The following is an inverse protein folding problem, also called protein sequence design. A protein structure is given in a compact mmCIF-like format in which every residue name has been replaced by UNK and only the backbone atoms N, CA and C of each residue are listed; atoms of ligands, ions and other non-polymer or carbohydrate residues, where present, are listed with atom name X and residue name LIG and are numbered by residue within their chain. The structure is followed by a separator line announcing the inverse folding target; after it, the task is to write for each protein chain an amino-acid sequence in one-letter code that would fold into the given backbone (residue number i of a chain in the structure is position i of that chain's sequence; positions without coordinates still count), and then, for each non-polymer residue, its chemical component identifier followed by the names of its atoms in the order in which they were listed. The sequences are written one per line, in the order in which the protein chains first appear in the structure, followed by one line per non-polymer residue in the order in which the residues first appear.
data_IF_743152171793
#
_entry.id   IF_743152171793
#
_cell.length_a   1.000
_cell.length_b   1.000
_cell.length_c   1.000
_cell.angle_alpha   90.00
_cell.angle_beta   90.00
_cell.angle_gamma   90.00
#
_symmetry.space_group_name_H-M   'P 1'
#
loop_
_entity.id
_entity.type
_entity.pdbx_description
1 polymer ?
#
# COMPACT_ATOMS: atom_id res chain seq x y z
N UNK A 1 32.91 -9.95 -30.17
CA UNK A 1 33.28 -9.10 -28.63
C UNK A 1 32.08 -9.17 -27.88
N UNK A 2 31.20 -9.61 -27.31
CA UNK A 2 30.04 -9.65 -26.82
C UNK A 2 30.01 -8.84 -25.64
N UNK A 3 29.55 -8.02 -25.15
CA UNK A 3 29.32 -7.57 -23.78
C UNK A 3 27.99 -7.60 -23.55
N UNK A 4 28.18 -8.78 -21.78
CA UNK A 4 27.22 -8.54 -21.15
C UNK A 4 27.16 -7.84 -20.11
N UNK A 5 25.71 -7.52 -20.70
CA UNK A 5 24.93 -6.15 -19.62
C UNK A 5 24.29 -7.00 -18.45
N UNK A 6 25.75 -7.05 -17.61
CA UNK A 6 25.26 -7.48 -16.19
C UNK A 6 24.12 -6.53 -15.40
N UNK A 7 23.15 -7.14 -15.43
CA UNK A 7 22.00 -6.39 -15.06
C UNK A 7 22.11 -6.13 -13.02
N UNK A 8 22.36 -5.20 -12.77
CA UNK A 8 23.19 -4.84 -11.51
C UNK A 8 21.47 -4.83 -10.56
N UNK A 9 21.30 -5.49 -9.73
CA UNK A 9 20.40 -6.07 -8.75
C UNK A 9 20.19 -4.19 -8.10
N UNK A 10 19.11 -4.10 -7.93
CA UNK A 10 18.76 -2.87 -7.33
C UNK A 10 18.97 -2.66 -5.61
N UNK A 11 19.61 -1.97 -5.73
CA UNK A 11 20.83 -1.37 -4.42
C UNK A 11 19.91 -1.24 -3.36
N UNK A 12 19.70 -1.82 -2.03
CA UNK A 12 19.06 -1.81 -1.09
C UNK A 12 18.04 -0.36 -0.97
N UNK A 13 17.02 -0.46 -1.23
CA UNK A 13 16.24 0.64 -0.78
C UNK A 13 16.31 1.19 0.59
N UNK A 14 17.21 2.14 0.46
CA UNK A 14 17.29 2.39 1.56
C UNK A 14 16.04 3.35 2.35
N UNK A 15 15.21 2.76 3.14
CA UNK A 15 14.09 3.60 3.66
C UNK A 15 14.01 4.87 4.25
N UNK A 16 14.71 5.77 3.51
CA UNK A 16 14.75 7.29 4.01
C UNK A 16 13.60 7.58 4.38
N UNK A 17 13.59 8.03 5.56
CA UNK A 17 12.44 8.97 5.88
C UNK A 17 11.36 9.49 4.74
N UNK A 18 9.89 9.29 4.94
CA UNK A 18 9.59 9.88 4.00
C UNK A 18 9.48 11.83 3.33
N UNK A 19 9.94 12.38 4.06
CA UNK A 19 10.30 13.69 4.36
C UNK A 19 11.75 13.85 3.08
N UNK A 20 12.64 12.25 2.65
CA UNK A 20 13.94 12.79 2.10
C UNK A 20 13.30 12.29 0.63
N UNK A 21 12.34 11.22 0.92
CA UNK A 21 11.98 10.86 -0.73
C UNK A 21 10.65 11.71 -1.56
N UNK A 22 9.48 12.13 -0.42
CA UNK A 22 8.94 13.73 -0.97
C UNK A 22 9.79 14.08 -1.61
N UNK A 23 10.88 14.98 -1.04
CA UNK A 23 11.97 15.63 -1.20
C UNK A 23 12.52 15.48 -2.48
N UNK A 24 12.85 14.04 -3.24
CA UNK A 24 12.98 13.52 -4.38
C UNK A 24 11.90 14.16 -5.26
N UNK A 25 10.86 13.70 -5.01
CA UNK A 25 9.90 13.59 -6.05
C UNK A 25 9.61 14.94 -6.15
N UNK A 26 9.43 16.32 -5.27
CA UNK A 26 9.18 17.35 -5.87
C UNK A 26 10.50 17.63 -6.62
N UNK A 27 11.18 17.51 -6.57
CA UNK A 27 12.53 17.65 -7.70
C UNK A 27 12.38 17.18 -8.77
N UNK A 28 11.78 16.19 -9.28
CA UNK A 28 11.23 15.39 -10.78
C UNK A 28 11.73 14.65 -10.22
N UNK A 29 12.55 13.97 -9.59
CA UNK A 29 12.79 12.33 -9.44
C UNK A 29 12.07 11.23 -9.74
N UNK A 30 11.94 10.88 -10.97
CA UNK A 30 11.39 9.36 -11.68
C UNK A 30 11.52 8.25 -10.61
N UNK A 31 12.72 7.82 -9.80
CA UNK A 31 12.88 7.06 -9.18
C UNK A 31 12.48 6.98 -7.77
N UNK A 32 12.71 7.69 -7.11
CA UNK A 32 11.92 8.80 -6.19
C UNK A 32 10.06 8.56 -6.05
N UNK A 33 9.54 8.65 -7.31
CA UNK A 33 8.20 8.21 -7.28
C UNK A 33 7.94 6.91 -7.74
N UNK A 34 8.70 6.35 -7.94
CA UNK A 34 8.41 4.22 -8.58
C UNK A 34 8.68 3.92 -6.76
N UNK A 35 9.62 4.34 -6.30
CA UNK A 35 9.80 4.10 -4.50
C UNK A 35 8.68 4.21 -3.78
N UNK A 36 7.96 5.78 -4.01
CA UNK A 36 7.21 6.11 -3.12
C UNK A 36 5.63 5.40 -3.32
N UNK A 37 5.11 4.74 -5.00
CA UNK A 37 4.07 4.11 -5.25
C UNK A 37 4.32 3.02 -4.99
N UNK A 38 5.55 2.42 -4.58
CA UNK A 38 6.09 0.98 -4.64
C UNK A 38 5.15 0.68 -2.59
N UNK A 39 5.89 1.69 -1.66
CA UNK A 39 5.74 1.69 -0.48
C UNK A 39 4.26 2.17 -0.27
N UNK A 40 3.77 2.45 -1.44
CA UNK A 40 2.18 2.74 -0.33
C UNK A 40 0.92 2.10 -1.28
N UNK A 41 1.44 1.61 -2.25
CA UNK A 41 0.61 1.04 -2.99
C UNK A 41 -0.28 -0.53 -2.27
N UNK A 42 0.04 -1.06 -1.51
CA UNK A 42 -0.49 -1.80 -1.10
C UNK A 42 -1.10 -1.50 0.13
N UNK A 43 -1.47 -0.05 0.54
CA UNK A 43 -2.20 0.75 1.18
C UNK A 43 -3.48 1.34 0.49
N UNK A 44 -2.92 1.54 -0.58
CA UNK A 44 -3.71 2.24 -1.44
C UNK A 44 -5.19 0.93 -2.48
N UNK A 45 -4.44 -0.36 -2.80
CA UNK A 45 -5.39 -1.50 -3.21
C UNK A 45 -6.22 -1.94 -1.72
N UNK A 46 -5.64 -1.77 -0.52
CA UNK A 46 -6.22 -2.37 0.42
C UNK A 46 -7.62 -1.77 0.98
N UNK A 47 -7.75 -0.59 0.96
CA UNK A 47 -9.21 0.36 1.13
C UNK A 47 -9.86 -0.43 -0.25
N UNK A 48 -10.56 -0.33 -1.38
CA UNK A 48 -11.63 -0.62 -2.07
C UNK A 48 -11.43 -2.41 -2.19
N UNK A 49 -10.81 -3.16 -1.81
CA UNK A 49 -10.69 -4.68 -1.83
C UNK A 49 -11.75 -4.66 0.07
N UNK A 50 -11.47 -3.93 1.00
CA UNK A 50 -12.06 -3.77 2.20
C UNK A 50 -13.63 -3.44 1.98
N UNK A 51 -13.72 -2.65 0.82
CA UNK A 51 -15.22 -2.09 0.70
C UNK A 51 -15.34 -2.81 -0.44
N UNK A 52 -15.23 -4.24 -0.90
CA UNK A 52 -16.11 -4.65 -1.90
C UNK A 52 -15.34 -4.38 -3.23
N UNK A 53 -15.08 -3.12 -3.92
CA UNK A 53 -14.65 -2.96 -4.92
C UNK A 53 -13.62 -3.32 -5.64
N UNK A 54 -13.71 -4.45 -5.76
CA UNK A 54 -12.34 -5.40 -6.19
C UNK A 54 -12.25 -5.16 -7.51
N UNK A 55 -13.11 -5.27 -8.63
CA UNK A 55 -13.35 -4.76 -9.89
C UNK A 55 -12.60 -3.27 -10.33
N UNK A 56 -12.63 -2.24 -9.34
CA UNK A 56 -12.75 -1.22 -9.39
C UNK A 56 -10.96 -0.83 -8.82
N UNK A 57 -10.71 -1.53 -8.05
CA UNK A 57 -9.19 -0.81 -7.56
C UNK A 57 -8.26 -0.73 -8.32
N UNK A 58 -7.94 -1.02 -9.67
CA UNK A 58 -7.18 -0.20 -10.06
C UNK A 58 -7.35 0.72 -10.85
N UNK A 59 -8.45 0.99 -11.28
CA UNK A 59 -8.88 3.06 -11.14
C UNK A 59 -8.72 3.49 -10.35
N UNK A 60 -9.19 2.99 -9.63
CA UNK A 60 -9.47 4.04 -7.52
C UNK A 60 -7.81 4.08 -7.42
N UNK A 61 -6.82 2.97 -7.90
CA UNK A 61 -5.79 3.17 -7.41
C UNK A 61 -4.72 4.26 -8.34
N UNK A 62 -5.02 4.44 -9.63
CA UNK A 62 -4.81 4.98 -10.96
C UNK A 62 -5.41 6.57 -10.26
N UNK A 63 -6.56 7.00 -10.01
CA UNK A 63 -7.31 8.15 -9.50
C UNK A 63 -6.35 8.67 -8.15
N UNK A 64 -5.91 7.77 -7.61
CA UNK A 64 -5.68 8.43 -5.96
C UNK A 64 -4.02 8.70 -6.93
N UNK A 65 -3.21 7.89 -7.83
CA UNK A 65 -2.03 8.40 -8.20
C UNK A 65 -2.18 9.65 -8.90
N UNK A 66 -2.82 10.03 -9.57
CA UNK A 66 -3.02 11.57 -10.20
C UNK A 66 -3.01 12.36 -9.32
N UNK A 67 -4.17 12.49 -8.57
CA UNK A 67 -3.66 13.15 -7.29
C UNK A 67 -3.01 13.25 -5.94
N UNK A 68 -2.39 12.56 -5.94
CA UNK A 68 -1.47 12.42 -5.16
C UNK A 68 0.31 13.34 -6.43
N UNK A 69 0.17 12.77 -7.53
CA UNK A 69 1.44 13.72 -8.36
C UNK A 69 0.69 15.18 -8.28
N UNK A 70 -0.53 15.89 -8.11
CA UNK A 70 -1.01 17.47 -8.56
C UNK A 70 -1.22 17.64 -6.59
N UNK A 71 -1.02 16.93 -5.85
CA UNK A 71 -1.27 17.66 -4.20
C UNK A 71 -0.16 17.29 -3.32
N UNK A 72 0.66 16.49 -3.78
CA UNK A 72 2.02 16.25 -3.28
C UNK A 72 2.73 17.63 -2.65
N UNK A 73 2.93 18.70 -3.62
CA UNK A 73 3.46 19.69 -3.71
C UNK A 73 2.89 20.81 -2.46
N UNK A 74 1.89 20.42 -2.48
CA UNK A 74 0.72 20.92 -1.28
C UNK A 74 0.91 20.95 0.10
N UNK A 75 1.29 19.49 0.16
CA UNK A 75 1.53 18.99 1.30
C UNK A 75 1.94 19.18 2.50
N UNK A 76 1.83 20.13 3.40
CA UNK A 76 2.71 21.05 4.50
C UNK A 76 3.43 19.61 5.24
N UNK A 77 3.04 18.75 5.73
CA UNK A 77 3.21 17.70 6.52
C UNK A 77 3.37 16.32 5.98
N UNK A 78 4.64 16.28 5.58
CA UNK A 78 4.76 15.07 4.85
C UNK A 78 4.85 13.30 5.44
N UNK A 79 4.70 13.79 6.91
CA UNK A 79 4.26 12.77 7.91
C UNK A 79 2.82 12.43 7.81
N UNK A 80 2.16 13.32 7.22
CA UNK A 80 0.42 13.68 7.04
C UNK A 80 0.40 12.36 6.03
N UNK A 81 0.89 12.27 4.88
CA UNK A 81 1.31 11.56 4.12
C UNK A 81 0.27 9.91 3.72
N UNK A 82 0.06 9.46 4.54
CA UNK A 82 0.15 8.00 4.98
C UNK A 82 -1.98 8.20 5.16
N UNK A 83 -2.39 8.86 5.91
CA UNK A 83 -2.94 9.48 6.46
C UNK A 83 -4.01 10.49 5.01
N UNK A 84 -3.45 11.11 4.64
CA UNK A 84 -3.94 11.80 3.31
C UNK A 84 -4.07 10.33 2.33
N UNK A 85 -3.37 9.77 2.06
CA UNK A 85 -3.96 8.54 0.97
C UNK A 85 -4.96 8.01 1.19
N UNK A 86 -5.19 7.35 2.96
CA UNK A 86 -6.32 6.78 2.68
C UNK A 86 -7.50 8.01 3.18
N UNK A 87 -7.51 8.64 3.23
CA UNK A 87 -8.87 9.56 3.20
C UNK A 87 -9.23 9.93 1.48
N UNK A 88 -8.08 10.16 0.90
CA UNK A 88 -8.41 10.81 -0.67
C UNK A 88 -8.66 8.80 -1.09
N UNK A 89 -8.26 8.05 -0.85
CA UNK A 89 -8.68 6.61 -1.41
C UNK A 89 -10.25 6.19 -1.17
N UNK A 90 -10.29 6.62 0.16
CA UNK A 90 -11.86 6.01 0.68
C UNK A 90 -12.66 7.25 -0.25
N UNK A 91 -12.49 8.28 -0.40
CA UNK A 91 -13.57 9.49 -1.07
C UNK A 91 -13.68 8.88 -2.40
N UNK A 92 -12.83 8.44 -3.23
CA UNK A 92 -12.40 7.75 -4.23
C UNK A 92 -13.94 6.31 -4.32
N UNK A 93 -13.43 5.67 -3.51
CA UNK A 93 -14.19 4.16 -3.73
C UNK A 93 -15.82 4.32 -2.84
N UNK A 94 -16.04 5.94 -2.36
CA UNK A 94 -17.46 6.46 -2.35
C UNK A 94 -18.04 6.97 -3.01
N UNK A 95 -16.99 7.48 -4.22
CA UNK A 95 -17.39 8.75 -5.31
C UNK A 95 -17.92 6.84 -6.38
N UNK A 96 -17.20 5.96 -6.96
CA UNK A 96 -17.08 5.11 -6.91
C UNK A 96 -18.77 4.05 -6.72
N UNK A 97 -18.76 3.98 -6.02
CA UNK A 97 -20.08 3.33 -5.17
C UNK A 97 -21.31 4.16 -5.46
N UNK A 98 -21.69 5.53 -5.38
CA UNK A 98 -22.58 6.60 -5.75
C UNK A 98 -22.70 6.34 -6.87
N UNK A 99 -21.59 6.41 -7.83
CA UNK A 99 -21.99 6.36 -9.35
C UNK A 99 -22.19 4.99 -10.13
N UNK A 100 -21.64 3.89 -9.80
CA UNK A 100 -22.21 2.77 -9.64
C UNK A 100 -23.36 2.76 -9.48
N UNK A 101 -23.98 2.79 -8.28
CA UNK A 101 -25.89 3.10 -7.89
C UNK A 101 -26.46 3.67 -8.93
N UNK A 102 -26.18 4.76 -9.59
CA UNK A 102 -26.56 5.80 -10.58
C UNK A 102 -27.06 5.01 -11.20
N UNK A 103 -26.19 4.11 -11.98
CA UNK A 103 -25.97 3.67 -13.30
C UNK A 103 -26.96 2.37 -13.21
N UNK A 104 -26.91 2.05 -11.99
CA UNK A 104 -27.95 0.92 -12.03
C UNK A 104 -29.86 1.61 -12.29
N UNK A 105 -30.24 2.57 -11.46
CA UNK A 105 -31.46 3.13 -11.32
C UNK A 105 -31.40 4.02 -12.96
N UNK A 106 -30.62 3.74 -13.49
CA UNK A 106 -31.62 4.65 -14.80
C UNK A 106 -31.63 3.35 -15.64
N UNK A 107 -31.85 2.11 -15.53
CA UNK A 107 -32.84 1.16 -16.45
C UNK A 107 -34.39 2.36 -16.29
N UNK A 108 -34.68 2.27 -17.61
CA UNK A 108 -36.00 3.08 -17.85
C UNK A 108 -37.67 2.35 -17.32
N UNK A 109 -38.02 2.85 -16.43
CA UNK A 109 -39.08 2.58 -16.36
C UNK A 109 -39.89 3.98 -15.34
N UNK A 110 -40.79 5.20 -16.23
CA UNK A 110 -41.21 5.56 -15.60
C UNK A 110 -41.00 7.20 -15.53
N UNK A 111 -42.10 7.90 -16.47
CA UNK A 111 -42.06 9.27 -16.47
C UNK A 111 -41.44 10.22 -15.38
N UNK A 112 -40.78 10.94 -15.74
CA UNK A 112 -40.57 12.73 -15.22
C UNK A 112 -40.56 12.53 -13.53
N UNK A 113 -38.95 12.65 -13.29
CA UNK A 113 -38.92 13.19 -12.15
C UNK A 113 -37.69 13.94 -11.54
N UNK A 114 -38.04 15.62 -11.75
CA UNK A 114 -37.00 16.29 -11.10
C UNK A 114 -35.68 16.05 -10.79
N UNK A 115 -34.88 16.96 -11.89
CA UNK A 115 -33.56 16.98 -11.50
C UNK A 115 -32.63 17.37 -10.30
N UNK A 116 -33.55 16.89 -9.01
CA UNK A 116 -32.78 17.00 -8.10
C UNK A 116 -31.51 17.28 -7.49
N UNK A 117 -31.06 17.93 -7.88
CA UNK A 117 -29.27 18.73 -7.17
C UNK A 117 -29.18 17.73 -6.06
N UNK A 118 -28.47 16.72 -5.62
CA UNK A 118 -28.10 16.05 -4.12
C UNK A 118 -27.31 16.84 -3.42
N UNK A 119 -27.70 17.29 -2.51
CA UNK A 119 -27.37 18.25 -1.62
C UNK A 119 -25.88 17.53 -1.66
N UNK A 120 -24.65 18.78 -1.47
CA UNK A 120 -23.26 18.64 -1.35
C UNK A 120 -23.26 17.76 0.00
N UNK A 121 -23.62 16.75 0.14
CA UNK A 121 -23.00 15.14 0.90
C UNK A 121 -22.02 15.54 1.94
N UNK A 122 -22.28 15.35 3.16
CA UNK A 122 -20.92 16.02 3.89
C UNK A 122 -19.56 15.10 3.95
N UNK A 123 -18.75 15.57 3.44
CA UNK A 123 -17.64 14.70 3.41
C UNK A 123 -17.61 13.96 4.38
N UNK A 124 -17.96 12.59 3.92
CA UNK A 124 -17.78 11.39 4.95
C UNK A 124 -16.44 11.13 5.03
N UNK A 125 -15.90 11.10 6.24
CA UNK A 125 -14.64 11.09 6.68
C UNK A 125 -14.68 9.45 7.06
N UNK A 126 -13.23 8.69 6.76
CA UNK A 126 -12.76 7.20 6.96
C UNK A 126 -13.58 6.78 8.04
N UNK A 127 -14.19 5.99 8.42
CA UNK A 127 -14.27 5.53 9.93
C UNK A 127 -13.32 5.15 10.91
N UNK A 128 -12.94 5.49 11.99
CA UNK A 128 -11.67 5.33 12.95
C UNK A 128 -11.35 3.98 13.01
N UNK A 129 -12.52 3.07 13.13
CA UNK A 129 -12.18 1.83 12.87
C UNK A 129 -11.15 1.41 11.57
N UNK A 130 -11.36 1.44 11.17
CA UNK A 130 -10.83 1.18 9.46
C UNK A 130 -9.43 1.84 9.31
N UNK A 131 -9.54 3.36 9.68
CA UNK A 131 -8.30 4.31 10.17
C UNK A 131 -7.41 3.54 11.15
N UNK A 132 -7.65 3.11 12.29
CA UNK A 132 -6.89 2.32 12.74
C UNK A 132 -6.36 1.50 12.15
N UNK A 133 -7.10 0.22 11.59
CA UNK A 133 -6.67 -1.18 11.02
C UNK A 133 -6.04 -0.61 9.79
N UNK A 134 -6.24 0.08 9.07
CA UNK A 134 -5.56 0.43 7.82
C UNK A 134 -3.86 1.43 8.08
N UNK A 135 -3.43 1.83 9.04
CA UNK A 135 -2.34 2.81 9.92
C UNK A 135 -1.62 1.08 10.80
N UNK A 136 -2.27 0.80 11.12
CA UNK A 136 -1.68 -1.05 11.99
C UNK A 136 -0.91 -1.66 10.71
N UNK A 137 -1.71 -1.83 9.91
CA UNK A 137 -1.09 -2.96 8.30
C UNK A 137 -0.04 -2.00 7.85
N UNK A 138 0.00 -0.47 7.87
CA UNK A 138 1.11 -0.04 7.14
C UNK A 138 2.56 -0.25 8.19
N UNK A 139 1.88 0.18 9.52
CA UNK A 139 3.00 -0.44 10.43
C UNK A 139 3.80 -1.39 10.23
N UNK A 140 3.06 -2.30 10.07
CA UNK A 140 3.76 -3.88 10.34
C UNK A 140 4.36 -3.65 8.71
N UNK A 141 3.67 -3.28 7.38
CA UNK A 141 4.43 -3.31 6.08
C UNK A 141 5.94 -2.81 6.10
N UNK A 142 5.65 -1.46 7.01
CA UNK A 142 6.94 -0.69 7.30
C UNK A 142 7.81 -1.08 8.43
N UNK A 143 7.92 -2.29 8.81
CA UNK A 143 8.81 -2.64 9.78
C UNK A 143 9.17 -3.65 9.53
N UNK A 144 8.68 -4.70 8.45
CA UNK A 144 8.72 -5.88 7.73
C UNK A 144 10.30 -5.18 6.91
N UNK A 145 9.86 -4.16 5.80
CA UNK A 145 10.74 -3.23 4.82
C UNK A 145 12.25 -3.18 5.43
N UNK A 146 12.05 -2.21 6.81
CA UNK A 146 13.13 -2.19 7.82
C UNK A 146 14.07 -3.60 7.79
N UNK A 147 13.45 -5.10 7.83
CA UNK A 147 14.11 -6.25 8.29
C UNK A 147 15.40 -6.13 7.28
N UNK A 148 16.72 -7.15 7.99
CA UNK A 148 17.65 -7.43 7.22
C UNK A 148 16.80 -7.97 6.05
N UNK A 149 17.42 -7.98 4.69
CA UNK A 149 17.03 -8.82 3.50
C UNK A 149 16.14 -9.94 3.58
N UNK A 150 17.55 -11.05 4.23
CA UNK A 150 16.98 -12.60 4.42
C UNK A 150 15.55 -12.76 5.21
N UNK A 151 15.62 -11.70 6.26
CA UNK A 151 14.90 -11.89 7.59
C UNK A 151 13.45 -11.79 6.52
N UNK A 152 13.13 -10.47 5.67
CA UNK A 152 12.05 -9.53 5.27
C UNK A 152 11.97 -11.08 3.95
N UNK A 153 12.75 -11.46 3.04
CA UNK A 153 12.28 -12.27 1.91
C UNK A 153 11.54 -13.95 2.71
N UNK A 154 12.44 -14.07 3.94
CA UNK A 154 12.09 -15.43 5.46
C UNK A 154 10.11 -14.82 5.43
N UNK A 155 10.01 -13.61 5.87
CA UNK A 155 8.94 -13.58 6.33
C UNK A 155 7.65 -13.82 5.79
N UNK A 156 8.12 -12.90 4.58
CA UNK A 156 7.12 -12.83 2.92
C UNK A 156 7.06 -14.73 2.20
N UNK A 157 7.82 -15.31 2.36
CA UNK A 157 7.99 -16.35 2.10
C UNK A 157 7.06 -16.91 2.80
N UNK A 158 7.05 -17.22 4.38
CA UNK A 158 6.69 -18.10 5.02
C UNK A 158 4.63 -17.42 5.53
N UNK A 159 4.57 -16.05 5.05
CA UNK A 159 3.54 -15.37 5.80
C UNK A 159 2.34 -14.89 4.79
N UNK A 160 3.19 -14.40 3.36
CA UNK A 160 2.18 -14.14 2.49
C UNK A 160 2.14 -14.68 1.46
N UNK A 161 2.44 -16.14 1.33
CA UNK A 161 2.61 -16.89 0.00
C UNK A 161 1.40 -17.47 0.46
N UNK A 162 0.11 -17.96 -0.47
CA UNK A 162 -1.19 -18.50 -0.47
C UNK A 162 -1.24 -19.66 -1.26
N UNK A 163 -1.14 -21.09 -1.45
CA UNK A 163 -1.18 -21.42 -0.29
C UNK A 163 0.21 -21.88 0.26
N UNK A 164 0.46 -21.12 1.83
CA UNK A 164 1.75 -21.70 2.73
C UNK A 164 2.87 -22.24 1.74
N UNK A 165 4.02 -21.87 1.88
CA UNK A 165 5.38 -22.85 1.33
C UNK A 165 5.61 -24.07 2.38
N UNK A 166 5.99 -25.33 1.71
CA UNK A 166 6.76 -25.88 3.27
C UNK A 166 8.12 -25.26 3.10
N UNK A 167 8.83 -26.01 4.48
CA UNK A 167 10.00 -25.52 4.92
C UNK A 167 11.27 -25.90 3.99
N UNK A 168 10.95 -26.57 3.20
CA UNK A 168 11.92 -27.10 2.31
C UNK A 168 11.76 -26.03 1.09
N UNK A 169 10.99 -26.08 0.54
CA UNK A 169 11.05 -24.92 -0.70
C UNK A 169 11.99 -23.66 -0.04
N UNK A 170 11.69 -23.02 1.16
CA UNK A 170 11.84 -21.88 1.90
C UNK A 170 13.24 -21.91 2.21
N UNK A 171 13.82 -23.28 2.60
CA UNK A 171 15.07 -23.25 2.63
C UNK A 171 15.98 -23.47 1.76
N UNK A 172 15.58 -23.67 0.26
CA UNK A 172 16.31 -24.16 -0.87
C UNK A 172 16.06 -22.76 -0.92
N UNK A 173 15.18 -21.69 -1.81
CA UNK A 173 15.45 -20.82 -2.15
C UNK A 173 16.18 -19.55 -0.99
N UNK A 174 16.36 -19.72 0.58
CA UNK A 174 17.33 -18.93 1.20
C UNK A 174 18.42 -19.79 0.85
N UNK A 175 18.99 -20.42 0.12
CA UNK A 175 20.17 -21.05 0.62
C UNK A 175 21.00 -21.25 2.34
N UNK A 176 19.80 -22.13 2.47
CA UNK A 176 20.11 -22.85 4.29
C UNK A 176 19.67 -23.89 4.49
N UNK A 177 20.05 -24.63 5.56
CA UNK A 177 19.65 -26.38 5.75
C UNK A 177 17.98 -25.99 6.15
N UNK A 178 17.29 -26.76 5.85
CA UNK A 178 15.96 -26.91 6.52
C UNK A 178 15.79 -27.27 8.35
N UNK A 179 16.39 -27.49 8.69
CA UNK A 179 16.38 -27.66 10.18
C UNK A 179 16.62 -26.79 10.71
N UNK A 180 17.81 -25.18 9.82
CA UNK A 180 17.42 -24.01 10.35
C UNK A 180 16.55 -23.13 10.52
N UNK A 181 15.48 -23.27 9.36
CA UNK A 181 14.41 -22.31 9.62
C UNK A 181 13.81 -21.76 10.63
N UNK A 182 13.45 -22.92 11.26
CA UNK A 182 12.99 -22.67 12.88
C UNK A 182 13.53 -21.64 13.58
N UNK A 183 14.88 -21.73 13.68
CA UNK A 183 15.74 -20.76 14.54
C UNK A 183 15.78 -19.69 13.92
N UNK A 184 15.74 -19.42 12.63
CA UNK A 184 16.11 -17.98 11.87
C UNK A 184 14.47 -17.56 11.43
N UNK A 185 13.67 -18.72 11.66
CA UNK A 185 12.48 -17.67 11.59
C UNK A 185 12.03 -16.87 13.20
N UNK A 186 12.47 -17.38 14.54
CA UNK A 186 12.23 -16.76 15.66
C UNK A 186 13.06 -15.95 15.52
N UNK A 187 14.48 -15.24 15.21
CA UNK A 187 14.92 -14.43 14.91
C UNK A 187 14.89 -13.72 14.04
N UNK A 188 14.13 -13.45 13.06
CA UNK A 188 13.74 -12.76 12.49
C UNK A 188 12.27 -12.20 12.96
N UNK A 189 11.75 -12.95 13.48
CA UNK A 189 10.70 -12.43 13.92
C UNK A 189 10.62 -11.52 15.24
N UNK A 190 11.73 -11.98 16.33
CA UNK A 190 12.33 -11.06 17.00
C UNK A 190 12.91 -9.83 16.53
N UNK A 191 13.59 -9.70 15.66
CA UNK A 191 13.89 -8.12 14.88
C UNK A 191 12.35 -7.24 14.67
N UNK A 192 11.68 -8.11 13.88
CA UNK A 192 10.23 -7.45 13.97
C UNK A 192 9.18 -6.77 14.74
N UNK A 193 9.21 -7.63 15.51
CA UNK A 193 8.71 -6.87 17.36
C UNK A 193 9.78 -6.03 17.42
N UNK A 194 10.84 -6.08 17.76
CA UNK A 194 11.70 -4.82 18.07
C UNK A 194 11.68 -3.73 17.15
N UNK A 195 11.08 -3.72 15.78
CA UNK A 195 10.99 -2.90 15.08
C UNK A 195 9.63 -2.41 15.02
N UNK A 196 8.43 -2.84 15.56
CA UNK A 196 7.38 -2.76 15.66
C UNK A 196 7.00 -2.28 16.67
N UNK A 197 7.60 -2.38 18.55
CA UNK A 197 7.35 -1.66 19.39
C UNK A 197 8.23 -0.40 19.39
N UNK A 198 9.06 0.12 18.01
CA UNK A 198 10.03 1.31 18.36
C UNK A 198 8.77 1.92 17.78
N UNK A 199 7.99 1.78 16.87
CA UNK A 199 6.34 2.49 16.45
C UNK A 199 5.40 2.85 17.07
N UNK A 200 5.67 2.12 18.05
CA UNK A 200 4.66 2.53 18.96
C UNK A 200 3.06 1.25 18.69
N UNK A 201 3.88 0.02 17.80
CA UNK A 201 2.90 -1.14 18.07
C UNK A 201 2.32 -1.91 19.33
#
# INVERSE_FOLDING_TARGET
MTATATARAPEHADHSSDERLIGRCLKGDAEAWAVLIDKYKNLIYSIPIKLGLHQDAGDIFQSVCVDLLSELPRLREHRALPKWLMQTCYHKCLHFQRTASRLVELEPEGPEGDGGVLPATKVESLPDHLLVQLEQEQILRDAIAELPERCERMVRLLFYEIPPRPYEDVAEELGMATGSIGASRARCLAYLKKHLEKKGF
#
